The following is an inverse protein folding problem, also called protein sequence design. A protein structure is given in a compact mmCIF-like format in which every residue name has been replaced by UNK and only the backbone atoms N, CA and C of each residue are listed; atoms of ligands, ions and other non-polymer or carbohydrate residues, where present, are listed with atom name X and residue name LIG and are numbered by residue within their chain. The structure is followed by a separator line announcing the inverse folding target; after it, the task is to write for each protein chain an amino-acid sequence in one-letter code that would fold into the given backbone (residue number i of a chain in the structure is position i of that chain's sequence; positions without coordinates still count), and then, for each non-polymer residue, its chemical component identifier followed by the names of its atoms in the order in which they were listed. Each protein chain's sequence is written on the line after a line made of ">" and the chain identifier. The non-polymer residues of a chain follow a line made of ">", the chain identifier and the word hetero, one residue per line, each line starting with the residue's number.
data_IF_675551193213
#
_entry.id   IF_675551193213
#
_cell.length_a   1.000
_cell.length_b   1.000
_cell.length_c   1.000
_cell.angle_alpha   90.00
_cell.angle_beta   90.00
_cell.angle_gamma   90.00
#
_symmetry.space_group_name_H-M   'P 1'
#
loop_
_entity.id
_entity.type
_entity.pdbx_description
1 polymer ?
#
# COMPACT_ATOMS: atom_id res chain seq x y z
N UNK A 1 -17.47 -5.23 -5.24
CA UNK A 1 -17.70 -3.28 -5.05
C UNK A 1 -16.67 -3.10 -4.82
N UNK A 2 -15.90 -2.24 -4.57
CA UNK A 2 -14.76 -1.65 -3.80
C UNK A 2 -14.65 -1.50 -2.27
N UNK A 3 -15.88 -1.42 -1.87
CA UNK A 3 -16.13 -1.53 -0.23
C UNK A 3 -16.01 -3.18 -0.20
N UNK A 4 -15.52 -4.49 -0.88
CA UNK A 4 -15.35 -5.57 -0.12
C UNK A 4 -14.20 -5.98 -0.67
N UNK A 5 -13.26 -4.76 -1.35
CA UNK A 5 -11.72 -4.78 -0.93
C UNK A 5 -11.41 -4.73 0.31
N UNK A 6 -11.88 -3.90 1.13
CA UNK A 6 -11.30 -3.69 3.03
C UNK A 6 -11.18 -4.79 3.38
N UNK A 7 -11.81 -6.11 3.09
CA UNK A 7 -11.91 -7.57 3.83
C UNK A 7 -11.55 -8.24 3.23
N UNK A 8 -11.19 -7.92 2.13
CA UNK A 8 -10.15 -8.96 0.49
C UNK A 8 -8.85 -9.54 1.05
N UNK A 9 -8.32 -10.65 1.35
CA UNK A 9 -6.96 -10.73 1.29
C UNK A 9 -6.65 -10.53 0.13
N UNK A 10 -7.04 -10.75 -1.32
CA UNK A 10 -6.28 -10.53 -2.50
C UNK A 10 -5.69 -9.07 -2.70
N UNK A 11 -6.64 -7.88 -1.67
CA UNK A 11 -5.86 -6.67 -1.89
C UNK A 11 -4.88 -6.11 -0.78
N UNK A 12 -4.81 -6.68 0.08
CA UNK A 12 -3.67 -6.89 1.15
C UNK A 12 -2.17 -6.44 0.31
N UNK A 13 -1.84 -5.27 0.36
CA UNK A 13 -0.54 -4.34 0.00
C UNK A 13 -0.51 -4.16 -1.68
N UNK A 14 -1.84 -3.70 -2.03
CA UNK A 14 -2.01 -3.97 -3.32
C UNK A 14 -2.56 -2.10 -3.99
N UNK A 15 -2.54 -1.64 -4.84
CA UNK A 15 -2.93 -0.39 -5.58
C UNK A 15 -3.22 -0.43 -6.72
N UNK A 16 -4.39 -0.30 -6.63
CA UNK A 16 -5.41 -0.69 -8.18
C UNK A 16 -6.01 0.76 -8.27
N UNK A 17 -6.20 0.94 -9.62
CA UNK A 17 -6.61 1.99 -9.97
C UNK A 17 -8.08 1.85 -10.62
N UNK A 18 -8.55 3.10 -9.72
CA UNK A 18 -10.02 2.26 -10.45
C UNK A 18 -10.61 3.38 -11.28
N UNK A 19 -11.56 2.99 -12.62
CA UNK A 19 -11.97 3.92 -13.60
C UNK A 19 -13.63 3.68 -13.00
N UNK A 20 -14.32 4.61 -12.56
CA UNK A 20 -15.71 4.63 -12.65
C UNK A 20 -16.79 5.07 -14.04
N UNK A 21 -16.32 4.07 -14.96
CA UNK A 21 -16.98 4.19 -16.22
C UNK A 21 -18.74 3.34 -15.91
N UNK A 22 -19.99 3.76 -16.77
CA UNK A 22 -20.82 3.03 -16.96
C UNK A 22 -20.55 1.39 -17.24
N UNK A 23 -21.27 0.82 -16.95
CA UNK A 23 -21.25 -0.57 -17.35
C UNK A 23 -21.57 -1.20 -15.80
N UNK A 24 -21.65 -2.76 -16.40
CA UNK A 24 -22.21 -3.60 -15.19
C UNK A 24 -21.21 -3.76 -13.75
N UNK A 25 -21.73 -3.92 -12.35
CA UNK A 25 -21.13 -4.24 -11.92
C UNK A 25 -20.01 -5.16 -12.11
N UNK A 26 -18.80 -5.23 -11.09
CA UNK A 26 -17.52 -6.16 -11.32
C UNK A 26 -18.47 -7.07 -9.93
N UNK A 27 -18.53 -8.53 -9.97
CA UNK A 27 -18.83 -9.09 -8.59
C UNK A 27 -18.18 -9.66 -7.93
N UNK A 28 -16.97 -9.96 -8.48
CA UNK A 28 -15.74 -9.57 -7.43
C UNK A 28 -14.44 -9.53 -8.49
N UNK A 29 -13.54 -8.79 -7.27
CA UNK A 29 -12.10 -8.55 -7.30
C UNK A 29 -11.16 -8.81 -7.12
N UNK A 30 -11.16 -10.00 -6.56
CA UNK A 30 -10.07 -11.06 -6.07
C UNK A 30 -9.16 -11.00 -6.99
N UNK A 31 -9.54 -11.59 -8.83
CA UNK A 31 -8.89 -11.68 -9.74
C UNK A 31 -7.97 -10.17 -9.92
N UNK A 32 -8.78 -9.44 -10.22
CA UNK A 32 -8.06 -8.19 -10.16
C UNK A 32 -6.57 -8.16 -9.56
N UNK A 33 -7.07 -8.05 -7.95
CA UNK A 33 -6.11 -7.81 -7.11
C UNK A 33 -4.90 -8.69 -7.47
N UNK A 34 -5.39 -9.93 -7.66
CA UNK A 34 -4.35 -10.90 -7.68
C UNK A 34 -3.58 -10.60 -8.80
N UNK A 35 -3.91 -10.19 -9.85
CA UNK A 35 -2.75 -9.72 -10.80
C UNK A 35 -2.22 -8.78 -10.63
N UNK A 36 -2.02 -8.13 -9.55
CA UNK A 36 -0.99 -6.81 -9.37
C UNK A 36 0.05 -6.93 -8.33
N UNK A 37 1.21 -6.56 -8.30
CA UNK A 37 1.95 -6.79 -7.89
C UNK A 37 1.96 -6.16 -6.33
N UNK A 38 2.47 -6.43 -5.25
CA UNK A 38 2.21 -6.46 -3.66
C UNK A 38 3.20 -5.09 -3.40
N UNK A 39 3.16 -4.37 -2.57
CA UNK A 39 4.16 -3.78 -1.96
C UNK A 39 4.92 -4.43 -1.57
N UNK A 40 6.17 -4.62 -0.76
CA UNK A 40 6.98 -5.06 -0.04
C UNK A 40 6.75 -5.00 1.24
N UNK A 41 6.58 -6.29 2.30
CA UNK A 41 6.10 -5.69 3.49
C UNK A 41 7.40 -5.05 4.13
N UNK A 42 7.13 -3.90 4.79
CA UNK A 42 7.65 -2.74 5.61
C UNK A 42 8.67 -1.50 4.67
N UNK A 43 8.15 -1.90 3.48
CA UNK A 43 8.38 -0.78 2.34
C UNK A 43 8.46 0.57 2.48
N UNK A 44 8.75 1.16 2.23
CA UNK A 44 8.38 3.04 2.53
C UNK A 44 7.79 3.15 1.07
N UNK A 45 8.06 2.79 0.39
CA UNK A 45 7.89 2.98 -1.70
C UNK A 45 7.20 2.07 -1.92
N UNK A 46 6.35 2.31 -3.14
CA UNK A 46 5.16 1.27 -3.39
C UNK A 46 5.97 0.47 -4.43
N UNK A 47 5.31 -1.10 -4.80
CA UNK A 47 5.67 -1.36 -5.85
C UNK A 47 5.55 -0.53 -6.90
N UNK A 48 7.02 -0.91 -8.01
CA UNK A 48 7.45 -0.29 -9.46
C UNK A 48 7.27 1.10 -9.06
N UNK A 49 7.71 1.70 -8.01
CA UNK A 49 7.53 3.58 -7.93
C UNK A 49 9.43 3.40 -8.68
N UNK A 50 9.59 4.29 -9.24
CA UNK A 50 11.01 4.46 -9.13
C UNK A 50 11.53 5.09 -8.75
N UNK A 51 12.53 4.54 -8.37
CA UNK A 51 14.20 5.21 -7.18
C UNK A 51 14.79 6.55 -7.83
N UNK A 52 13.38 7.74 -7.31
CA UNK A 52 14.10 8.86 -8.15
C UNK A 52 13.86 9.92 -6.41
N UNK A 53 13.84 9.24 -5.45
CA UNK A 53 14.51 10.07 -4.11
C UNK A 53 14.80 9.22 -3.43
N UNK A 54 15.73 8.66 -3.21
CA UNK A 54 16.53 8.01 -2.75
C UNK A 54 16.65 7.92 -0.95
N UNK A 55 16.19 7.34 -0.26
CA UNK A 55 16.47 7.68 1.42
C UNK A 55 17.35 8.17 2.07
N UNK A 56 18.91 7.84 1.38
CA UNK A 56 20.41 7.49 1.92
C UNK A 56 20.96 9.90 1.11
N UNK A 57 19.79 10.33 0.55
CA UNK A 57 20.21 11.47 -0.01
C UNK A 57 18.75 12.48 0.41
N UNK A 58 17.94 11.95 1.37
CA UNK A 58 17.09 12.91 2.17
C UNK A 58 18.06 13.25 3.55
N UNK A 59 17.16 14.85 3.52
CA UNK A 59 18.25 15.17 5.18
C UNK A 59 17.67 14.20 6.10
N UNK A 60 18.94 14.49 7.37
CA UNK A 60 19.21 13.31 8.23
C UNK A 60 18.00 13.13 9.14
N UNK A 61 16.95 14.02 9.19
CA UNK A 61 15.80 14.52 10.09
C UNK A 61 14.47 13.42 9.60
N UNK A 62 14.82 13.44 7.90
CA UNK A 62 13.79 12.29 7.96
C UNK A 62 13.65 11.24 7.91
N UNK A 63 14.68 10.45 7.86
CA UNK A 63 14.64 8.73 8.22
C UNK A 63 14.89 8.44 9.62
N UNK A 64 14.92 9.85 10.63
CA UNK A 64 14.96 9.77 12.01
C UNK A 64 13.39 9.86 12.44
N UNK A 65 12.53 10.65 11.64
CA UNK A 65 11.49 11.39 12.20
C UNK A 65 10.26 9.89 11.65
N UNK A 66 10.74 9.03 10.46
CA UNK A 66 10.17 7.96 9.99
C UNK A 66 10.16 6.66 10.88
N UNK A 67 11.72 6.33 11.54
CA UNK A 67 11.75 5.49 12.46
C UNK A 67 10.80 5.50 13.73
N UNK A 68 10.89 7.12 13.96
CA UNK A 68 9.73 7.46 15.39
C UNK A 68 8.36 7.08 14.90
N UNK A 69 8.07 7.64 13.96
CA UNK A 69 6.15 6.96 13.79
C UNK A 69 6.38 5.29 13.61
N UNK A 70 7.26 4.78 12.75
CA UNK A 70 6.86 3.26 13.06
C UNK A 70 7.02 2.48 14.36
N UNK A 71 7.75 3.40 15.36
CA UNK A 71 7.51 2.88 16.56
C UNK A 71 6.99 2.96 17.42
N UNK A 72 6.33 3.92 17.28
CA UNK A 72 4.84 4.25 17.56
C UNK A 72 3.97 3.49 17.21
N UNK A 73 3.66 3.13 15.50
CA UNK A 73 2.40 2.37 15.54
C UNK A 73 2.77 0.81 16.16
N UNK A 74 4.36 0.66 16.15
CA UNK A 74 4.05 -0.62 16.71
C UNK A 74 3.93 -1.04 18.07
N UNK A 75 3.66 0.12 18.82
CA UNK A 75 3.30 -0.02 20.55
C UNK A 75 1.97 0.16 20.27
N UNK A 76 1.66 1.09 19.49
CA UNK A 76 0.10 0.96 19.36
C UNK A 76 -0.40 -0.92 19.08
N UNK A 77 0.16 -1.31 18.30
CA UNK A 77 -0.38 -3.14 18.13
C UNK A 77 -0.05 -3.89 18.49
N UNK A 78 0.76 -3.30 19.85
CA UNK A 78 1.01 -4.44 20.92
C UNK A 78 0.15 -4.39 22.18
N UNK A 79 -1.05 -3.69 22.41
CA UNK A 79 -1.75 -3.32 23.16
C UNK A 79 -3.25 -3.93 22.72
#
# INVERSE_FOLDING_TARGET
>A
MLVESVTAAAANRKTLELIAERGPRQPDLDPVFAALQADAEGALDAALDPDTLPLDREPAAFPAEIAEVARRGQSASAN
#
